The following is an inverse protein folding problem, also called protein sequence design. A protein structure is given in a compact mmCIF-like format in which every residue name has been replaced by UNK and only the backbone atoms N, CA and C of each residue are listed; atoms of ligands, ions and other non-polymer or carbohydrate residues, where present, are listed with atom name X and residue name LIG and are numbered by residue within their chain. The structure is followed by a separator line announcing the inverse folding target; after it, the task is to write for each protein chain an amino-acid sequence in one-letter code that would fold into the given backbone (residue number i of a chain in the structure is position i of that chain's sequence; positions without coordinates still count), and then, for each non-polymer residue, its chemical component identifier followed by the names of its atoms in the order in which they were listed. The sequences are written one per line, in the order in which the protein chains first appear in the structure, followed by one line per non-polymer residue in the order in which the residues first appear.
data_IF_328096427110
#
_entry.id   IF_328096427110
#
_cell.length_a   1.000
_cell.length_b   1.000
_cell.length_c   1.000
_cell.angle_alpha   90.00
_cell.angle_beta   90.00
_cell.angle_gamma   90.00
#
_symmetry.space_group_name_H-M   'P 1'
#
loop_
_entity.id
_entity.type
_entity.pdbx_description
1 polymer ?
#
# COMPACT_ATOMS: atom_id res chain seq x y z
N UNK A 1 32.05 -18.57 4.49
CA UNK A 1 31.21 -19.15 3.36
C UNK A 1 29.87 -19.62 3.19
N UNK A 2 29.84 -20.64 4.14
CA UNK A 2 28.53 -21.63 4.43
C UNK A 2 27.28 -20.10 4.99
N UNK A 3 27.33 -19.20 5.84
CA UNK A 3 26.73 -18.24 6.40
C UNK A 3 26.16 -17.70 5.08
N UNK A 4 27.30 -16.98 4.16
CA UNK A 4 26.62 -16.35 2.95
C UNK A 4 26.04 -16.72 1.95
N UNK A 5 26.04 -18.27 1.63
CA UNK A 5 25.01 -19.14 0.95
C UNK A 5 23.28 -18.84 1.48
N UNK A 6 23.65 -19.52 3.15
CA UNK A 6 22.83 -19.43 3.67
C UNK A 6 21.57 -18.49 3.96
N UNK A 7 22.48 -17.07 3.96
CA UNK A 7 21.75 -16.14 3.56
C UNK A 7 21.20 -15.80 2.51
N UNK A 8 22.41 -16.05 1.06
CA UNK A 8 21.20 -15.70 0.07
C UNK A 8 19.56 -16.78 -0.26
N UNK A 9 20.04 -18.13 0.20
CA UNK A 9 18.95 -19.08 0.48
C UNK A 9 17.58 -18.39 1.01
N UNK A 10 18.26 -17.65 2.29
CA UNK A 10 17.03 -17.28 3.14
C UNK A 10 16.40 -16.07 2.75
N UNK A 11 16.96 -15.26 2.21
CA UNK A 11 17.15 -13.96 1.39
C UNK A 11 15.62 -13.83 0.26
N UNK A 12 16.29 -14.96 -0.45
CA UNK A 12 15.12 -15.63 -1.64
C UNK A 12 14.09 -16.04 -1.52
N UNK A 13 13.93 -17.29 -0.30
CA UNK A 13 12.55 -17.33 0.01
C UNK A 13 11.90 -16.49 0.85
N UNK A 14 12.30 -15.50 1.72
CA UNK A 14 11.87 -15.01 2.51
C UNK A 14 11.19 -13.49 1.30
N UNK A 15 11.84 -13.25 0.39
CA UNK A 15 11.55 -12.61 -0.36
C UNK A 15 11.44 -10.48 -0.08
N UNK A 16 10.52 -10.64 0.91
CA UNK A 16 9.76 -9.48 1.83
C UNK A 16 10.81 -9.71 3.06
N UNK A 17 11.58 -8.68 3.41
CA UNK A 17 12.44 -9.11 4.73
C UNK A 17 11.20 -8.54 5.99
N UNK A 18 11.15 -8.58 7.00
CA UNK A 18 9.96 -8.56 7.98
C UNK A 18 10.11 -6.99 8.26
N UNK A 19 11.25 -6.28 8.27
CA UNK A 19 11.18 -5.00 8.16
C UNK A 19 10.71 -4.37 7.57
N UNK A 20 10.46 -4.58 6.06
CA UNK A 20 9.55 -3.88 5.08
C UNK A 20 8.57 -3.99 5.21
N UNK A 21 7.70 -5.47 5.82
CA UNK A 21 6.30 -5.92 6.00
C UNK A 21 5.89 -5.20 7.57
N UNK A 22 6.93 -5.03 8.58
CA UNK A 22 6.46 -4.01 9.90
C UNK A 22 6.21 -2.15 9.23
N UNK A 23 7.27 -1.84 8.36
CA UNK A 23 6.62 -0.78 7.91
C UNK A 23 5.52 -0.07 7.19
N UNK A 24 4.74 -1.70 6.12
CA UNK A 24 3.66 -1.72 5.41
C UNK A 24 2.66 -1.50 6.80
N UNK A 25 2.69 -2.39 7.70
CA UNK A 25 1.86 -2.04 9.32
C UNK A 25 1.89 -0.92 9.50
N UNK A 26 2.51 -0.12 9.67
CA UNK A 26 2.22 1.18 10.42
C UNK A 26 1.79 2.26 9.91
N UNK A 27 0.83 3.19 10.31
CA UNK A 27 -0.29 4.16 9.82
C UNK A 27 0.70 5.07 9.39
N UNK A 28 0.50 6.53 8.71
CA UNK A 28 1.41 7.11 7.82
C UNK A 28 1.52 8.49 8.90
N UNK A 29 0.83 8.39 10.07
CA UNK A 29 1.53 8.90 11.27
C UNK A 29 2.93 8.34 11.95
N UNK A 30 3.16 6.86 11.85
CA UNK A 30 3.99 6.33 12.62
C UNK A 30 5.00 5.90 11.67
N UNK A 31 4.76 5.81 10.21
CA UNK A 31 5.93 5.87 9.11
C UNK A 31 7.15 7.24 9.44
N UNK A 32 6.16 8.45 9.42
CA UNK A 32 7.28 9.41 9.72
C UNK A 32 6.42 11.04 10.10
N UNK A 33 6.19 10.66 11.43
CA UNK A 33 5.49 11.80 11.87
C UNK A 33 6.11 12.99 11.23
N UNK A 34 7.37 13.65 10.93
CA UNK A 34 7.32 14.62 10.59
C UNK A 34 6.86 15.28 9.10
N UNK A 35 6.85 14.37 8.60
CA UNK A 35 6.45 14.50 6.84
C UNK A 35 4.90 14.47 6.91
N UNK A 36 4.19 13.78 7.67
CA UNK A 36 2.07 13.77 8.57
C UNK A 36 2.21 15.32 9.18
N UNK A 37 3.23 15.99 9.88
CA UNK A 37 2.90 16.92 10.39
C UNK A 37 3.09 18.14 9.61
N UNK A 38 4.38 18.01 8.58
CA UNK A 38 4.33 18.92 7.40
C UNK A 38 2.93 18.83 6.54
N UNK A 39 2.56 18.11 6.49
CA UNK A 39 1.44 17.52 5.48
C UNK A 39 0.01 18.26 6.23
N UNK A 40 0.06 18.71 7.44
CA UNK A 40 -1.15 18.97 8.18
C UNK A 40 -0.94 20.91 8.29
N UNK A 41 0.71 20.55 8.52
CA UNK A 41 0.57 22.47 8.83
C UNK A 41 0.55 22.97 7.24
N UNK A 42 0.78 22.38 6.38
CA UNK A 42 0.45 22.80 4.72
C UNK A 42 -1.03 22.91 4.83
N UNK A 43 -1.86 21.91 5.13
CA UNK A 43 -3.20 21.72 4.99
C UNK A 43 -3.80 23.22 5.79
N UNK A 44 -3.45 23.14 7.37
CA UNK A 44 -4.03 24.27 7.72
C UNK A 44 -3.65 25.59 7.76
N UNK A 45 -2.26 25.91 7.15
CA UNK A 45 -1.93 27.27 6.93
C UNK A 45 -2.08 27.97 5.96
N UNK A 46 -1.68 26.66 4.71
CA UNK A 46 -1.66 27.40 3.45
C UNK A 46 -3.33 27.01 2.73
N UNK A 47 -3.89 26.10 2.24
CA UNK A 47 -4.80 24.96 1.88
C UNK A 47 -5.92 25.45 2.18
N UNK A 48 -5.95 25.42 3.56
CA UNK A 48 -7.66 25.62 4.37
C UNK A 48 -7.81 26.90 3.93
N UNK A 49 -7.38 27.88 3.71
CA UNK A 49 -8.10 29.21 3.89
C UNK A 49 -8.44 29.86 1.94
N UNK A 50 -7.43 29.22 1.23
CA UNK A 50 -7.65 28.62 -0.35
C UNK A 50 -9.17 28.29 -0.42
N UNK A 51 -9.17 27.35 0.16
CA UNK A 51 -10.01 26.39 0.22
C UNK A 51 -12.02 26.90 0.58
N UNK A 52 -11.30 27.65 1.82
CA UNK A 52 -12.17 28.56 2.03
C UNK A 52 -13.12 29.93 1.44
N UNK A 53 -12.18 30.43 0.88
CA UNK A 53 -12.10 31.22 -0.51
C UNK A 53 -13.22 30.45 -1.29
N UNK A 54 -12.94 29.50 -2.07
CA UNK A 54 -13.82 28.66 -2.95
C UNK A 54 -14.85 28.59 -2.91
N UNK A 55 -14.92 27.97 -1.38
CA UNK A 55 -16.07 27.21 -0.55
C UNK A 55 -17.37 28.33 -0.97
N UNK A 56 -17.06 29.70 -0.14
CA UNK A 56 -17.75 31.14 -0.46
C UNK A 56 -18.20 31.66 -1.80
N UNK A 57 -17.17 31.61 -2.71
CA UNK A 57 -17.41 31.26 -4.23
C UNK A 57 -18.63 30.31 -4.58
N UNK A 58 -18.55 29.16 -4.30
CA UNK A 58 -19.34 27.98 -4.63
C UNK A 58 -20.49 28.25 -4.05
N UNK A 59 -20.80 28.81 -2.96
CA UNK A 59 -21.79 29.32 -2.00
C UNK A 59 -22.34 30.28 -2.74
N UNK A 60 -22.12 31.25 -2.96
CA UNK A 60 -22.29 32.51 -3.90
C UNK A 60 -23.45 31.73 -5.57
N UNK A 61 -22.27 30.61 -5.82
CA UNK A 61 -23.43 30.33 -7.11
C UNK A 61 -24.29 29.24 -6.83
N UNK A 62 -24.07 28.70 -5.74
CA UNK A 62 -25.23 27.80 -5.74
C UNK A 62 -26.88 28.68 -5.29
N UNK A 63 -26.71 29.36 -4.17
CA UNK A 63 -27.11 30.57 -4.07
C UNK A 63 -28.35 31.07 -5.07
N UNK A 64 -27.22 31.29 -5.99
CA UNK A 64 -27.82 32.15 -7.72
C UNK A 64 -28.84 31.23 -8.34
N UNK A 65 -28.09 30.14 -8.45
CA UNK A 65 -28.59 28.80 -9.14
C UNK A 65 -29.95 28.32 -8.24
N UNK A 66 -30.14 28.17 -7.24
CA UNK A 66 -31.13 28.00 -6.48
C UNK A 66 -31.97 28.73 -6.55
N UNK A 67 -31.79 30.73 -6.76
CA UNK A 67 -32.98 31.85 -7.22
C UNK A 67 -33.26 31.44 -8.14
N UNK A 68 -32.59 31.18 -9.20
CA UNK A 68 -33.32 31.07 -10.45
C UNK A 68 -34.41 30.51 -10.79
N UNK A 69 -34.12 29.21 -9.71
CA UNK A 69 -34.97 27.93 -10.27
C UNK A 69 -36.64 28.07 -9.38
N UNK A 70 -36.26 29.05 -8.31
CA UNK A 70 -37.34 29.50 -7.58
C UNK A 70 -38.14 30.42 -7.81
N UNK A 71 -37.75 30.81 -9.59
CA UNK A 71 -38.71 32.07 -10.20
C UNK A 71 -40.33 32.21 -10.20
N UNK A 72 -41.33 32.29 -9.62
CA UNK A 72 -42.33 32.24 -9.73
C UNK A 72 -43.34 31.40 -8.29
N UNK A 73 -42.70 30.73 -7.89
CA UNK A 73 -43.59 29.99 -6.68
C UNK A 73 -42.40 30.57 -5.09
N UNK A 74 -42.95 31.43 -4.15
CA UNK A 74 -42.39 31.85 -3.07
C UNK A 74 -42.28 30.79 -1.74
N UNK A 75 -43.29 29.99 -1.60
CA UNK A 75 -43.08 28.69 -1.12
C UNK A 75 -42.28 27.88 -1.36
N UNK A 76 -41.48 27.36 -2.76
CA UNK A 76 -40.73 26.28 -3.30
C UNK A 76 -39.58 27.29 -3.09
N UNK A 77 -39.46 28.54 -2.95
CA UNK A 77 -38.04 29.28 -3.15
C UNK A 77 -38.01 29.15 -1.92
N UNK A 78 -38.34 29.32 -0.98
CA UNK A 78 -38.06 29.22 0.61
C UNK A 78 -37.62 28.11 1.03
N UNK A 79 -37.97 27.09 0.50
CA UNK A 79 -37.91 25.70 0.79
C UNK A 79 -36.50 25.46 0.40
N UNK A 80 -36.30 25.56 -1.13
CA UNK A 80 -35.32 25.46 -1.78
C UNK A 80 -33.91 26.05 -1.30
N UNK A 81 -33.69 27.37 -0.99
CA UNK A 81 -32.64 28.18 -0.45
C UNK A 81 -32.47 27.75 1.32
N UNK A 82 -33.68 27.17 1.96
CA UNK A 82 -33.39 26.92 3.30
C UNK A 82 -32.40 25.13 3.09
N UNK A 83 -32.93 24.09 1.90
CA UNK A 83 -32.04 23.69 1.72
C UNK A 83 -30.85 23.29 1.40
N UNK A 84 -30.23 24.17 0.63
CA UNK A 84 -28.85 24.86 0.17
C UNK A 84 -28.10 25.50 1.04
N UNK A 85 -28.97 26.10 2.10
CA UNK A 85 -28.08 26.68 2.76
C UNK A 85 -27.77 25.58 4.45
N UNK A 86 -28.55 24.30 4.44
CA UNK A 86 -27.85 23.13 5.20
C UNK A 86 -26.95 22.70 4.31
N UNK A 87 -27.16 22.55 3.08
CA UNK A 87 -26.54 21.62 2.34
C UNK A 87 -24.78 22.61 2.34
N UNK A 88 -24.65 23.64 2.66
CA UNK A 88 -23.57 24.46 2.19
C UNK A 88 -23.06 24.50 4.12
N UNK A 89 -24.34 24.70 4.73
CA UNK A 89 -23.23 24.28 6.01
C UNK A 89 -22.42 23.04 6.50
N UNK A 90 -23.15 21.88 5.84
CA UNK A 90 -22.39 20.54 6.20
C UNK A 90 -21.25 20.62 5.48
N UNK A 91 -20.95 20.96 4.52
CA UNK A 91 -19.71 20.79 3.73
C UNK A 91 -18.65 21.86 4.13
N UNK A 92 -19.33 23.25 4.81
CA UNK A 92 -18.52 23.63 5.09
C UNK A 92 -18.03 23.39 6.48
N UNK A 93 -18.87 22.33 7.65
CA UNK A 93 -18.09 22.12 8.53
C UNK A 93 -17.62 20.71 8.41
N UNK A 94 -17.51 20.38 6.98
CA UNK A 94 -16.52 19.02 6.70
C UNK A 94 -15.29 19.77 6.45
N UNK A 95 -15.21 20.67 5.20
CA UNK A 95 -14.04 21.42 5.06
C UNK A 95 -13.37 21.78 6.44
N UNK A 96 -14.07 22.12 7.08
CA UNK A 96 -13.21 22.42 8.71
C UNK A 96 -12.79 21.60 9.47
N UNK A 97 -13.53 20.55 9.62
CA UNK A 97 -13.07 19.09 9.59
C UNK A 97 -12.75 18.31 8.83
N UNK A 98 -12.00 18.56 7.90
CA UNK A 98 -11.26 17.64 6.73
C UNK A 98 -10.64 16.17 7.18
N UNK A 99 -9.64 16.55 8.14
CA UNK A 99 -8.44 15.90 8.98
C UNK A 99 -9.10 14.73 9.09
N UNK A 100 -10.32 14.99 10.41
CA UNK A 100 -11.26 13.56 10.79
C UNK A 100 -11.82 13.02 9.46
N UNK A 101 -12.25 13.31 8.32
CA UNK A 101 -12.37 12.40 7.60
C UNK A 101 -11.37 10.96 6.86
N UNK A 102 -10.29 11.77 7.06
CA UNK A 102 -9.06 11.16 6.14
C UNK A 102 -8.57 10.41 7.36
N UNK A 103 -8.26 10.84 8.70
CA UNK A 103 -8.13 9.85 10.28
C UNK A 103 -9.47 8.12 9.66
N UNK A 104 -10.36 8.71 9.56
CA UNK A 104 -11.64 7.51 9.91
C UNK A 104 -11.71 6.42 8.46
N UNK A 105 -10.43 7.33 7.21
CA UNK A 105 -10.46 6.29 6.36
C UNK A 105 -8.95 5.61 6.69
N UNK A 106 -8.13 6.20 7.55
CA UNK A 106 -6.85 5.17 8.09
C UNK A 106 -7.43 4.41 9.08
N UNK A 107 -8.13 4.60 9.95
CA UNK A 107 -8.51 3.75 11.05
C UNK A 107 -9.00 2.46 10.48
N UNK A 108 -10.58 2.77 9.51
CA UNK A 108 -11.03 1.93 8.50
C UNK A 108 -10.08 0.51 7.57
N UNK A 109 -8.83 1.36 7.46
CA UNK A 109 -7.73 0.87 6.39
C UNK A 109 -6.99 -0.03 7.52
N UNK A 110 -6.97 0.47 8.64
CA UNK A 110 -5.75 -0.09 9.74
C UNK A 110 -6.58 -1.50 10.43
N UNK A 111 -8.39 -1.07 10.82
CA UNK A 111 -8.55 -2.12 11.34
C UNK A 111 -9.15 -3.44 10.04
N UNK A 112 -8.89 -2.96 8.74
CA UNK A 112 -8.86 -4.41 7.74
C UNK A 112 -7.63 -4.87 7.48
N UNK A 113 -6.21 -4.16 8.20
CA UNK A 113 -5.09 -4.64 7.72
C UNK A 113 -5.01 -5.54 9.22
N UNK A 114 -5.15 -4.75 10.15
CA UNK A 114 -4.93 -5.83 11.29
C UNK A 114 -6.13 -6.93 11.73
N UNK A 115 -6.99 -7.22 10.92
CA UNK A 115 -7.73 -8.07 10.62
C UNK A 115 -7.24 -9.57 9.17
N UNK A 116 -6.94 -8.89 8.75
CA UNK A 116 -5.67 -9.23 7.37
C UNK A 116 -4.48 -10.39 8.49
N UNK A 117 -3.77 -9.74 8.97
CA UNK A 117 -2.92 -9.94 9.77
C UNK A 117 -3.17 -10.98 11.03
N UNK A 118 -4.42 -11.03 11.99
CA UNK A 118 -4.99 -11.72 12.49
C UNK A 118 -5.50 -13.30 12.25
N UNK A 119 -6.06 -13.14 10.54
CA UNK A 119 -6.63 -14.30 9.77
C UNK A 119 -5.32 -15.04 9.41
N UNK A 120 -4.04 -14.60 9.27
CA UNK A 120 -3.11 -15.22 8.42
C UNK A 120 -2.64 -16.27 9.07
N UNK A 121 -2.50 -17.77 8.26
CA UNK A 121 -2.32 -18.76 9.14
C UNK A 121 -0.89 -18.74 9.78
N UNK A 122 -0.70 -19.08 11.65
CA UNK A 122 0.28 -18.87 11.73
C UNK A 122 1.56 -20.00 10.83
N UNK A 123 1.23 -20.79 10.07
CA UNK A 123 1.40 -21.95 9.66
C UNK A 123 2.90 -22.07 8.75
N UNK A 124 2.27 -20.55 7.87
CA UNK A 124 2.30 -20.48 6.37
C UNK A 124 3.05 -18.53 6.48
N UNK A 125 2.93 -18.47 7.40
CA UNK A 125 3.45 -16.76 7.47
C UNK A 125 4.61 -16.42 8.18
N UNK A 126 5.59 -17.85 8.22
CA UNK A 126 7.06 -17.35 9.03
C UNK A 126 7.51 -16.55 8.23
N UNK A 127 8.51 -15.81 8.86
CA UNK A 127 9.04 -14.77 7.73
C UNK A 127 10.70 -15.62 7.50
N UNK A 128 11.02 -16.46 7.87
CA UNK A 128 11.72 -17.47 6.97
C UNK A 128 11.80 -18.84 6.85
N UNK A 129 11.52 -18.87 5.31
CA UNK A 129 10.79 -20.54 4.76
C UNK A 129 12.11 -21.26 5.17
N UNK A 130 12.85 -20.62 6.42
CA UNK A 130 14.62 -21.65 6.32
C UNK A 130 15.01 -22.16 5.51
N UNK A 131 14.76 -21.84 4.08
CA UNK A 131 15.76 -22.37 3.30
C UNK A 131 16.89 -23.20 3.04
N UNK A 132 18.01 -21.71 3.53
CA UNK A 132 19.32 -21.51 3.48
C UNK A 132 19.56 -22.82 4.90
N UNK A 133 18.99 -22.43 5.94
CA UNK A 133 18.82 -23.04 7.48
C UNK A 133 18.94 -24.66 7.49
N UNK A 134 17.67 -24.91 6.53
CA UNK A 134 17.23 -26.33 6.45
C UNK A 134 18.64 -26.89 5.68
N UNK A 135 19.11 -26.07 4.73
CA UNK A 135 20.48 -26.78 4.06
C UNK A 135 21.27 -26.53 4.54
N UNK A 136 21.80 -25.71 6.02
CA UNK A 136 22.96 -25.52 6.42
C UNK A 136 24.00 -26.76 6.47
N UNK A 137 23.80 -27.70 7.05
CA UNK A 137 24.20 -28.99 7.06
C UNK A 137 25.24 -29.88 5.76
N UNK A 138 24.05 -29.99 4.49
CA UNK A 138 24.16 -30.12 3.24
C UNK A 138 25.66 -28.86 2.91
N UNK A 139 25.48 -27.69 3.30
CA UNK A 139 26.19 -26.59 2.30
C UNK A 139 27.51 -26.88 3.13
N UNK A 140 27.05 -27.25 4.30
CA UNK A 140 29.00 -27.65 5.42
C UNK A 140 29.42 -28.60 4.69
N UNK A 141 28.96 -29.70 4.44
CA UNK A 141 29.12 -30.98 4.26
C UNK A 141 29.86 -30.96 2.64
N UNK A 142 29.53 -30.10 1.88
CA UNK A 142 30.04 -29.73 0.07
C UNK A 142 31.49 -29.77 0.38
N UNK A 143 32.02 -28.65 1.23
CA UNK A 143 33.34 -28.16 1.05
C UNK A 143 33.48 -27.43 0.17
N UNK A 144 34.39 -26.91 0.10
CA UNK A 144 34.53 -25.25 -0.45
C UNK A 144 34.41 -25.75 -2.31
N UNK A 145 34.69 -26.96 -3.10
CA UNK A 145 34.65 -27.35 -3.71
C UNK A 145 33.58 -27.82 -4.46
N UNK A 146 32.36 -27.64 -3.25
CA UNK A 146 31.18 -27.72 -3.81
C UNK A 146 30.03 -26.16 -3.76
N UNK A 147 30.90 -25.55 -2.56
CA UNK A 147 30.49 -24.04 -2.66
C UNK A 147 30.41 -23.18 -3.76
N UNK A 148 31.66 -22.89 -4.38
CA UNK A 148 32.26 -21.90 -4.91
C UNK A 148 31.13 -22.27 -6.42
N UNK A 149 31.00 -23.19 -6.92
CA UNK A 149 29.82 -23.38 -7.90
C UNK A 149 28.44 -22.70 -7.59
N UNK A 150 27.76 -23.21 -6.48
CA UNK A 150 26.39 -23.35 -5.88
C UNK A 150 26.32 -21.68 -5.58
N UNK A 151 27.63 -21.17 -5.21
CA UNK A 151 27.09 -19.40 -5.31
C UNK A 151 27.02 -18.91 -6.24
N UNK A 152 27.94 -19.41 -7.47
CA UNK A 152 28.39 -18.33 -8.65
C UNK A 152 26.76 -18.70 -9.51
N UNK A 153 26.43 -19.50 -9.16
CA UNK A 153 24.55 -20.46 -9.66
C UNK A 153 23.45 -19.46 -8.70
N UNK A 154 23.84 -19.37 -7.13
CA UNK A 154 23.07 -18.52 -7.18
C UNK A 154 23.26 -16.90 -6.54
N UNK A 155 23.87 -16.49 -7.46
CA UNK A 155 24.37 -14.64 -7.70
C UNK A 155 23.27 -14.66 -8.72
N UNK A 156 22.53 -14.89 -9.84
CA UNK A 156 21.68 -14.60 -10.22
C UNK A 156 20.68 -14.53 -9.60
N UNK A 157 19.81 -15.59 -9.11
CA UNK A 157 18.53 -15.45 -8.62
C UNK A 157 18.54 -14.52 -7.75
N UNK A 158 19.95 -14.27 -6.57
CA UNK A 158 19.75 -13.68 -5.10
C UNK A 158 19.79 -12.29 -5.92
N UNK A 159 20.58 -11.48 -7.10
CA UNK A 159 20.28 -10.29 -7.51
C UNK A 159 19.23 -10.04 -7.74
N UNK A 160 18.37 -10.79 -8.76
CA UNK A 160 16.65 -10.50 -9.10
C UNK A 160 16.11 -10.62 -7.97
N UNK A 161 16.59 -11.30 -6.88
CA UNK A 161 15.37 -11.44 -5.66
C UNK A 161 16.05 -9.61 -4.59
N UNK A 162 16.93 -9.03 -4.57
CA UNK A 162 17.32 -7.65 -4.19
C UNK A 162 16.62 -6.50 -5.42
N UNK A 163 16.32 -6.79 -6.31
CA UNK A 163 16.17 -6.21 -7.34
C UNK A 163 14.48 -6.01 -6.97
N UNK A 164 13.77 -7.14 -6.73
CA UNK A 164 12.63 -7.69 -6.19
C UNK A 164 12.52 -6.43 -5.08
N UNK A 165 13.63 -6.88 -4.03
CA UNK A 165 12.89 -5.99 -2.66
C UNK A 165 12.96 -4.15 -3.08
N UNK A 166 13.93 -4.17 -3.82
CA UNK A 166 14.41 -2.68 -4.26
C UNK A 166 12.94 -1.93 -5.00
N UNK A 167 12.20 -2.70 -5.46
CA UNK A 167 11.24 -2.09 -6.22
C UNK A 167 9.60 -2.34 -4.98
N UNK A 168 10.13 -3.23 -4.73
CA UNK A 168 8.85 -3.23 -2.87
C UNK A 168 8.93 -1.90 -2.26
N UNK A 169 10.10 -2.07 -1.80
CA UNK A 169 10.59 -0.69 -1.03
C UNK A 169 9.93 0.35 -1.60
N UNK A 170 10.37 0.78 -2.75
CA UNK A 170 9.93 2.14 -3.75
C UNK A 170 8.12 1.93 -3.81
N UNK A 171 7.83 1.12 -3.82
CA UNK A 171 6.52 1.18 -3.97
C UNK A 171 5.95 1.49 -2.61
N UNK A 172 6.39 0.96 -1.58
CA UNK A 172 5.67 1.18 -0.26
C UNK A 172 6.30 2.70 -0.09
N UNK A 173 7.20 3.30 -0.38
CA UNK A 173 7.76 4.84 0.19
C UNK A 173 7.09 5.90 -0.82
N UNK A 174 6.66 5.26 -2.03
CA UNK A 174 6.11 6.18 -2.86
C UNK A 174 4.18 6.36 -2.33
N UNK A 175 4.31 5.02 -1.77
CA UNK A 175 2.75 5.09 -1.39
C UNK A 175 2.56 6.42 -0.09
N UNK A 176 3.43 6.53 0.81
CA UNK A 176 3.33 7.17 1.99
C UNK A 176 3.41 8.87 1.79
N UNK A 177 4.55 8.64 0.61
CA UNK A 177 4.31 9.89 -0.27
C UNK A 177 3.14 11.15 -0.43
N UNK A 178 2.05 9.86 -1.60
CA UNK A 178 1.33 10.36 -1.89
C UNK A 178 0.14 10.77 -0.88
N UNK A 179 -0.21 9.78 0.05
CA UNK A 179 -0.85 9.79 1.25
C UNK A 179 -0.44 11.22 1.93
N UNK A 180 0.54 11.69 2.12
CA UNK A 180 0.93 13.01 2.69
C UNK A 180 0.66 13.93 1.15
N UNK A 181 0.81 13.83 0.52
CA UNK A 181 0.34 15.07 -0.19
C UNK A 181 -1.08 15.50 -0.69
N UNK A 182 -1.70 13.54 -0.65
CA UNK A 182 -3.23 14.16 -0.50
C UNK A 182 -3.92 15.05 0.92
N UNK A 183 -3.27 14.50 2.09
CA UNK A 183 -3.42 14.88 3.27
C UNK A 183 -3.07 16.33 3.52
N UNK A 184 -2.23 17.15 2.45
CA UNK A 184 -1.98 18.53 2.77
C UNK A 184 -2.67 19.08 1.65
N UNK A 185 -3.53 18.62 0.50
CA UNK A 185 -4.48 19.10 -0.22
C UNK A 185 -5.71 19.08 0.28
N UNK A 186 -6.27 17.99 1.47
CA UNK A 186 -7.07 17.80 1.94
C UNK A 186 -8.35 18.62 1.88
N UNK A 187 -8.57 19.98 2.23
CA UNK A 187 -9.95 21.14 2.22
C UNK A 187 -10.24 21.22 0.88
N UNK A 188 -9.33 20.92 0.09
CA UNK A 188 -9.83 21.96 -1.43
C UNK A 188 -10.67 20.90 -2.04
N UNK A 189 -10.60 19.29 -1.66
CA UNK A 189 -11.82 18.44 -2.68
C UNK A 189 -13.31 18.67 -2.28
N UNK A 190 -12.80 18.92 -0.73
CA UNK A 190 -14.04 18.79 0.36
C UNK A 190 -14.97 20.10 -0.30
N UNK A 191 -14.16 21.51 -0.76
CA UNK A 191 -14.63 22.61 -1.05
C UNK A 191 -15.52 22.47 -2.63
N UNK A 192 -14.97 21.47 -2.99
CA UNK A 192 -15.78 21.22 -4.64
C UNK A 192 -17.22 20.12 -4.17
N UNK A 193 -17.17 19.34 -3.18
CA UNK A 193 -18.42 18.99 -2.93
C UNK A 193 -19.79 19.64 -3.24
N UNK A 194 -19.33 21.18 -2.98
CA UNK A 194 -20.27 22.28 -2.54
C UNK A 194 -21.45 22.36 -4.12
N UNK A 195 -20.83 22.19 -5.11
CA UNK A 195 -21.82 22.18 -6.43
C UNK A 195 -21.61 21.13 -6.95
N UNK A 196 -22.77 20.88 -7.77
CA UNK A 196 -23.25 19.38 -8.28
C UNK A 196 -22.05 19.24 -9.38
N UNK A 197 -21.88 20.26 -9.99
CA UNK A 197 -20.69 20.13 -11.45
C UNK A 197 -18.83 19.58 -10.81
N UNK A 198 -19.00 20.04 -10.19
CA UNK A 198 -17.36 19.74 -8.98
C UNK A 198 -17.27 18.75 -8.03
N UNK A 199 -18.99 18.08 -8.02
CA UNK A 199 -18.68 17.42 -6.74
C UNK A 199 -18.01 15.95 -6.82
N UNK A 200 -17.84 15.47 -8.14
CA UNK A 200 -17.16 13.95 -8.46
C UNK A 200 -15.84 14.46 -8.33
N UNK A 201 -14.93 15.58 -8.15
CA UNK A 201 -14.11 15.75 -8.15
C UNK A 201 -13.09 15.44 -6.75
N UNK A 202 -13.85 16.30 -5.97
CA UNK A 202 -14.37 15.64 -4.02
C UNK A 202 -14.46 14.11 -3.55
N UNK A 203 -15.64 13.55 -4.42
CA UNK A 203 -15.74 12.06 -4.25
C UNK A 203 -14.70 11.07 -5.08
N UNK A 204 -14.03 11.79 -6.31
CA UNK A 204 -12.83 10.99 -6.79
C UNK A 204 -11.08 11.26 -6.01
N UNK A 205 -11.33 12.61 -5.34
CA UNK A 205 -9.98 12.22 -4.17
C UNK A 205 -10.62 11.42 -2.76
N UNK A 206 -11.36 11.00 -2.74
CA UNK A 206 -11.47 10.50 -1.37
C UNK A 206 -11.51 8.87 -1.60
N UNK A 207 -12.41 8.91 -2.99
CA UNK A 207 -11.26 7.53 -3.82
C UNK A 207 -10.31 7.37 -4.03
N UNK A 208 -9.36 7.90 -4.15
CA UNK A 208 -7.97 7.93 -4.50
C UNK A 208 -7.39 7.47 -3.07
N UNK A 209 -7.48 8.58 -2.27
CA UNK A 209 -7.38 8.32 -0.85
C UNK A 209 -7.61 7.07 -0.44
N UNK A 210 -8.19 6.73 -0.20
CA UNK A 210 -8.58 5.36 0.42
C UNK A 210 -8.21 4.38 -0.77
N UNK A 211 -8.21 4.54 -1.69
CA UNK A 211 -7.37 3.29 -2.60
C UNK A 211 -5.78 3.28 -1.66
N UNK A 212 -5.28 4.04 -1.82
CA UNK A 212 -3.48 4.19 -1.25
C UNK A 212 -3.86 3.48 0.31
N UNK A 213 -4.90 3.80 1.09
CA UNK A 213 -5.09 3.04 2.57
C UNK A 213 -5.02 1.90 2.47
N UNK A 214 -5.68 1.39 1.50
CA UNK A 214 -6.14 -0.06 1.49
C UNK A 214 -4.76 -0.88 0.29
N UNK A 215 -4.12 0.03 -0.26
CA UNK A 215 -3.22 -1.01 -0.90
C UNK A 215 -2.50 -1.35 -0.22
N UNK A 216 -2.10 -0.69 1.18
CA UNK A 216 -1.32 -1.47 2.35
C UNK A 216 -1.72 -2.97 2.49
N UNK A 217 -3.36 -2.93 2.31
CA UNK A 217 -3.87 -4.65 2.57
C UNK A 217 -3.85 -5.42 1.76
N UNK A 218 -3.88 -4.86 0.43
CA UNK A 218 -3.47 -6.07 -0.35
C UNK A 218 -2.10 -6.05 -0.75
N UNK A 219 -1.04 -4.90 -0.66
CA UNK A 219 0.33 -5.16 -0.52
C UNK A 219 0.68 -6.64 0.66
N UNK A 220 0.21 -6.64 1.97
CA UNK A 220 0.26 -7.42 3.05
C UNK A 220 -0.14 -8.82 2.55
N UNK A 221 -1.68 -8.33 1.81
CA UNK A 221 -2.00 -10.27 1.61
C UNK A 221 -1.41 -10.94 0.83
N UNK A 222 -0.70 -10.22 -0.84
CA UNK A 222 -0.22 -10.44 -1.52
C UNK A 222 1.11 -10.73 -1.10
N UNK A 223 1.91 -10.25 -0.31
CA UNK A 223 3.11 -10.90 0.26
C UNK A 223 2.80 -12.35 1.11
N UNK A 224 1.72 -12.15 1.82
CA UNK A 224 1.29 -13.38 2.46
C UNK A 224 1.35 -14.74 1.38
N UNK A 225 0.29 -14.40 0.38
CA UNK A 225 -0.30 -15.32 -0.85
C UNK A 225 1.50 -15.54 -1.54
N UNK A 226 2.31 -14.98 -1.88
CA UNK A 226 3.98 -15.23 -2.64
C UNK A 226 4.44 -15.80 -1.16
N UNK A 227 4.47 -15.98 -0.18
CA UNK A 227 5.12 -17.23 0.95
C UNK A 227 4.80 -18.07 0.74
N UNK A 228 3.50 -17.95 0.70
CA UNK A 228 2.56 -19.52 0.64
C UNK A 228 2.89 -20.22 -0.55
N UNK A 229 3.30 -19.76 -1.71
CA UNK A 229 3.11 -20.29 -3.00
C UNK A 229 4.67 -20.30 -3.34
N UNK A 230 5.73 -19.98 -2.56
CA UNK A 230 7.31 -20.16 -2.81
C UNK A 230 7.29 -21.16 -1.93
N UNK A 231 6.46 -21.34 -0.35
CA UNK A 231 7.36 -22.48 0.52
C UNK A 231 6.86 -24.14 0.11
N UNK A 232 5.50 -23.50 -1.12
CA UNK A 232 5.06 -25.06 -1.50
C UNK A 232 6.25 -25.49 -2.67
N UNK A 233 6.50 -24.76 -3.47
CA UNK A 233 7.48 -25.08 -4.67
C UNK A 233 8.31 -25.19 -4.44
N UNK A 234 9.39 -24.71 -3.20
CA UNK A 234 11.06 -24.21 -3.17
C UNK A 234 10.70 -25.27 -1.43
N UNK A 235 10.89 -26.54 -1.86
CA UNK A 235 10.57 -27.18 -0.72
C UNK A 235 11.86 -27.92 0.02
N UNK A 236 12.31 -27.47 1.07
CA UNK A 236 13.54 -28.06 1.39
C UNK A 236 14.17 -29.52 1.71
N UNK A 237 12.43 -29.91 1.86
CA UNK A 237 12.63 -31.83 2.04
C UNK A 237 12.80 -32.55 0.90
N UNK A 238 13.07 -31.65 -0.53
CA UNK A 238 13.89 -32.56 -1.53
C UNK A 238 14.89 -33.21 -1.96
N UNK A 239 15.65 -32.23 -0.79
CA UNK A 239 16.88 -32.90 -0.68
C UNK A 239 17.29 -33.80 -0.20
N UNK A 240 18.50 -34.66 -0.89
CA UNK A 240 18.31 -35.90 -0.46
C UNK A 240 19.38 -36.55 -0.14
N UNK A 241 19.37 -36.62 1.54
CA UNK A 241 21.24 -37.31 1.37
C UNK A 241 21.75 -37.88 0.37
N UNK A 242 22.95 -37.09 -0.22
CA UNK A 242 23.43 -37.82 -1.18
C UNK A 242 23.50 -36.78 -2.42
N UNK A 243 22.67 -36.34 -2.33
CA UNK A 243 22.35 -35.14 -3.71
C UNK A 243 24.09 -34.39 -3.43
N UNK A 244 24.30 -34.09 -4.70
CA UNK A 244 25.47 -32.62 -4.96
C UNK A 244 24.68 -31.24 -4.38
N UNK A 245 24.95 -30.37 -3.74
CA UNK A 245 24.62 -29.11 -3.37
C UNK A 245 24.34 -27.89 -4.61
N UNK A 246 25.38 -28.37 -5.77
CA UNK A 246 25.28 -27.99 -6.53
C UNK A 246 24.36 -28.23 -8.11
N UNK A 247 24.21 -29.70 -7.46
CA UNK A 247 22.89 -30.20 -8.64
C UNK A 247 21.60 -29.71 -7.91
N UNK A 248 21.02 -29.75 -6.85
CA UNK A 248 19.98 -29.41 -6.30
C UNK A 248 19.88 -28.00 -6.39
N UNK A 249 20.95 -26.89 -6.68
CA UNK A 249 20.46 -25.29 -6.94
C UNK A 249 20.37 -25.33 -8.23
N UNK A 250 21.09 -26.34 -9.58
CA UNK A 250 20.98 -26.20 -10.88
C UNK A 250 19.07 -27.18 -11.33
N UNK A 251 18.36 -27.85 -10.43
CA UNK A 251 17.10 -28.93 -10.67
C UNK A 251 16.43 -27.60 -10.19
N UNK A 252 16.32 -26.91 -8.93
CA UNK A 252 15.48 -25.55 -8.43
C UNK A 252 15.98 -24.10 -8.82
N UNK A 253 16.84 -23.70 -9.94
CA UNK A 253 17.21 -22.63 -10.43
C UNK A 253 16.54 -21.87 -10.69
N UNK A 254 15.10 -22.60 -11.74
CA UNK A 254 14.30 -21.79 -12.45
C UNK A 254 13.06 -21.52 -11.37
N UNK A 255 13.19 -22.36 -10.35
CA UNK A 255 12.07 -22.20 -9.41
C UNK A 255 12.65 -20.96 -8.21
N UNK A 256 13.78 -20.87 -8.30
CA UNK A 256 14.59 -19.71 -7.60
C UNK A 256 14.53 -18.40 -8.30
N UNK A 257 14.61 -18.28 -9.35
CA UNK A 257 14.42 -17.29 -10.41
C UNK A 257 13.05 -17.07 -10.36
N UNK A 258 12.03 -17.73 -10.68
CA UNK A 258 10.24 -17.16 -10.51
C UNK A 258 10.19 -17.03 -9.66
N UNK A 259 10.49 -17.14 -8.27
CA UNK A 259 9.76 -16.86 -7.25
C UNK A 259 10.55 -15.36 -7.19
N UNK A 260 11.74 -14.46 -7.52
CA UNK A 260 12.29 -13.49 -7.61
C UNK A 260 11.68 -12.84 -8.49
N UNK A 261 11.04 -13.04 -9.15
CA UNK A 261 10.44 -12.53 -10.56
C UNK A 261 8.84 -12.51 -10.23
N UNK A 262 8.12 -13.60 -9.49
CA UNK A 262 6.83 -13.38 -9.13
C UNK A 262 7.14 -12.31 -8.11
N UNK A 263 7.67 -12.11 -7.32
CA UNK A 263 7.70 -11.31 -6.20
C UNK A 263 7.38 -10.08 -6.78
N UNK A 264 7.92 -9.55 -7.50
CA UNK A 264 7.63 -8.09 -8.57
C UNK A 264 6.70 -8.12 -9.23
N UNK A 265 6.05 -8.95 -9.74
CA UNK A 265 4.92 -9.31 -10.57
C UNK A 265 3.25 -9.42 -9.67
N UNK A 266 3.63 -10.44 -8.28
CA UNK A 266 2.48 -9.83 -7.18
C UNK A 266 2.47 -8.44 -6.59
N UNK A 267 3.35 -7.62 -6.33
CA UNK A 267 3.50 -6.21 -5.82
C UNK A 267 2.90 -5.41 -7.09
N UNK A 268 3.40 -5.44 -8.42
CA UNK A 268 2.30 -4.62 -9.23
C UNK A 268 1.06 -4.97 -9.45
N UNK A 269 0.45 -6.39 -9.26
CA UNK A 269 -0.67 -6.64 -9.36
C UNK A 269 -1.24 -6.22 -7.88
N UNK A 270 -0.95 -6.02 -6.72
CA UNK A 270 -1.59 -5.89 -5.71
C UNK A 270 -1.77 -4.27 -5.80
N UNK A 271 -0.99 -3.12 -6.07
CA UNK A 271 -1.29 -2.36 -6.70
C UNK A 271 -2.33 -1.95 -7.37
N UNK A 272 -3.02 -2.36 -8.55
CA UNK A 272 -3.85 -2.18 -9.06
C UNK A 272 -5.16 -2.40 -8.69
N UNK A 273 -4.85 -4.33 -8.07
CA UNK A 273 -6.13 -4.13 -7.24
C UNK A 273 -6.72 -3.75 -6.41
N UNK A 274 -6.05 -2.99 -5.32
CA UNK A 274 -6.06 -1.53 -4.96
C UNK A 274 -6.98 -0.69 -5.15
N UNK A 275 -6.15 -0.28 -6.90
CA UNK A 275 -6.84 1.06 -7.59
C UNK A 275 -8.47 0.56 -7.96
N UNK A 276 -8.43 -0.59 -8.39
CA UNK A 276 -9.70 -1.19 -9.07
C UNK A 276 -10.61 -1.24 -8.07
N UNK A 277 -10.36 -1.80 -6.55
CA UNK A 277 -11.38 -1.46 -5.64
C UNK A 277 -11.99 -0.42 -5.42
N UNK A 278 -11.75 0.47 -5.34
CA UNK A 278 -12.24 2.08 -5.43
C UNK A 278 -12.39 2.69 -6.69
N UNK A 279 -12.68 2.04 -7.97
CA UNK A 279 -12.74 3.23 -9.44
C UNK A 279 -11.91 3.55 -9.80
N UNK A 280 -10.53 3.33 -9.74
CA UNK A 280 -9.62 3.74 -10.25
C UNK A 280 -9.46 3.23 -11.55
N UNK A 281 -8.82 4.02 -12.44
CA UNK A 281 -8.49 3.40 -13.87
C UNK A 281 -7.12 3.61 -14.08
#
# INVERSE_FOLDING_TARGET
MVDFIVGILNSIGSGVGDDLVADLLKTPAEYNAGMYQLSLTVARSAVKPIASTILAIMCVLELARVSTRADGDRELGVKLVAMAMFKLTLVFTAAQHSELMLQAIDEIGDSVLGGIHSAAPTTGASSDLGLGDSMRDAIDSAGWMGQIPCLILLLIPFLVSKGATIVVTVVILLRFVQIYMLTAFNPLPIAFIAQEETRQWGINYFKQYASLVFQCATLYLAILMYRTLVGGTLNPSKFKDGDSLSGWVMDNFTGLLLASVMLIGIVMAANSVAKKLFGGE
#
